data_IF_303623528474
#
_entry.id   IF_303623528474
#
_cell.length_a   1.000
_cell.length_b   1.000
_cell.length_c   1.000
_cell.angle_alpha   90.00
_cell.angle_beta   90.00
_cell.angle_gamma   90.00
#
_symmetry.space_group_name_H-M   'P 1'
#
loop_
_entity.id
_entity.type
_entity.pdbx_description
1 polymer ?
#
# COMPACT_ATOMS: atom_id res chain seq x y z
N UNK A 1 -2.88 8.14 1.69
CA UNK A 1 -2.78 7.22 2.87
C UNK A 1 -2.98 6.84 3.80
N UNK A 2 -0.87 6.73 3.64
CA UNK A 2 -0.23 6.45 4.95
C UNK A 2 -0.68 6.93 6.30
N UNK A 3 -0.48 8.53 6.23
CA UNK A 3 -0.89 9.47 7.11
C UNK A 3 -2.08 9.31 8.19
N UNK A 4 -2.92 8.93 7.15
CA UNK A 4 -4.36 8.59 7.55
C UNK A 4 -4.39 7.66 8.33
N UNK A 5 -4.05 6.36 8.56
CA UNK A 5 -3.72 4.69 8.26
C UNK A 5 -2.99 4.92 10.13
N UNK A 6 -2.16 5.69 9.94
CA UNK A 6 -1.03 6.34 11.14
C UNK A 6 -2.09 6.86 12.10
N UNK A 7 -2.40 7.49 12.00
CA UNK A 7 -3.44 9.00 12.57
C UNK A 7 -4.47 7.67 13.31
N UNK A 8 -5.29 7.14 12.74
CA UNK A 8 -5.91 6.09 13.43
C UNK A 8 -5.78 5.67 14.23
N UNK A 9 -4.42 4.54 13.91
CA UNK A 9 -4.02 3.61 14.74
C UNK A 9 -2.65 2.83 13.69
N UNK A 10 -1.59 3.30 14.19
CA UNK A 10 -0.31 2.70 13.98
C UNK A 10 -0.24 1.58 14.04
N UNK A 11 -0.68 0.65 14.67
CA UNK A 11 -0.56 -1.25 14.45
C UNK A 11 -1.35 -1.45 13.26
N UNK A 12 -2.50 -0.58 13.14
CA UNK A 12 -3.37 -0.86 12.02
C UNK A 12 -2.33 -1.12 10.56
N UNK A 13 -1.25 0.04 10.20
CA UNK A 13 -0.78 0.27 9.87
C UNK A 13 0.34 -0.78 9.28
N UNK A 14 1.23 -1.27 10.71
CA UNK A 14 2.16 -2.42 10.58
C UNK A 14 1.43 -4.15 10.09
N UNK A 15 0.43 -3.98 10.72
CA UNK A 15 -0.72 -5.02 10.02
C UNK A 15 -0.41 -4.73 8.30
N UNK A 16 -0.66 -3.89 8.09
CA UNK A 16 -1.31 -3.79 6.16
C UNK A 16 -0.30 -3.88 5.69
N UNK A 17 1.29 -3.16 6.38
CA UNK A 17 2.81 -3.45 5.89
C UNK A 17 2.92 -4.79 5.81
N UNK A 18 3.09 -5.26 6.99
CA UNK A 18 3.59 -6.94 7.21
C UNK A 18 2.53 -8.23 6.34
N UNK A 19 1.69 -7.88 6.04
CA UNK A 19 0.63 -9.08 5.20
C UNK A 19 0.45 -9.97 6.35
N UNK A 20 0.25 -9.88 7.84
CA UNK A 20 -0.33 -10.83 8.25
C UNK A 20 -1.84 -11.14 8.11
N UNK A 21 -2.78 -11.86 8.14
CA UNK A 21 -3.64 -12.72 7.38
C UNK A 21 -4.49 -13.73 7.84
N UNK A 22 -3.93 -14.45 9.08
CA UNK A 22 -5.08 -15.62 10.06
C UNK A 22 -4.04 -16.12 10.90
N UNK A 23 -4.93 -16.41 12.16
CA UNK A 23 -4.35 -17.18 13.23
C UNK A 23 -3.68 -18.57 12.76
N UNK A 24 -2.46 -18.73 12.59
CA UNK A 24 -2.06 -20.30 12.22
C UNK A 24 -1.78 -21.32 13.35
N UNK A 25 -1.71 -22.83 13.18
CA UNK A 25 -1.16 -23.47 14.12
C UNK A 25 -0.45 -24.11 13.55
N UNK A 26 0.49 -24.66 14.55
CA UNK A 26 1.52 -25.84 13.66
C UNK A 26 1.15 -27.03 13.99
N UNK A 27 1.06 -28.26 12.91
CA UNK A 27 0.85 -29.47 12.92
C UNK A 27 1.84 -30.37 12.15
N UNK A 28 3.17 -31.07 13.05
CA UNK A 28 4.40 -31.07 12.66
C UNK A 28 5.20 -30.21 12.54
N UNK A 29 5.98 -30.01 11.07
CA UNK A 29 6.44 -29.25 10.73
C UNK A 29 6.05 -28.21 9.83
N UNK A 30 4.80 -28.41 9.64
CA UNK A 30 3.98 -27.17 8.87
C UNK A 30 3.11 -26.34 9.57
N UNK A 31 3.01 -25.15 9.06
CA UNK A 31 2.06 -24.04 10.34
C UNK A 31 0.37 -24.25 8.89
N UNK A 32 -0.79 -24.63 8.98
CA UNK A 32 -1.96 -24.19 8.58
C UNK A 32 -2.94 -23.60 9.50
N UNK A 33 -3.36 -22.59 8.97
CA UNK A 33 -5.03 -22.00 9.33
C UNK A 33 -5.17 -22.65 10.32
N UNK A 34 -5.57 -21.98 11.63
CA UNK A 34 -6.76 -22.22 12.91
C UNK A 34 -8.15 -22.24 12.05
N UNK A 35 -9.13 -23.17 12.47
CA UNK A 35 -10.62 -22.96 12.50
C UNK A 35 -11.13 -21.87 13.52
N UNK A 36 -11.95 -21.43 13.42
CA UNK A 36 -12.62 -20.62 14.00
C UNK A 36 -13.22 -21.38 15.21
N UNK A 37 -13.12 -22.23 15.41
CA UNK A 37 -13.88 -23.30 16.37
C UNK A 37 -12.10 -23.23 17.29
N UNK A 38 -11.19 -22.91 16.79
CA UNK A 38 -9.92 -23.21 17.68
C UNK A 38 -9.10 -21.62 18.15
N UNK A 39 -10.15 -20.95 17.70
CA UNK A 39 -9.73 -19.90 18.34
C UNK A 39 -9.19 -19.09 19.34
N UNK A 40 -8.62 -18.56 19.92
CA UNK A 40 -8.50 -18.12 21.54
C UNK A 40 -8.46 -16.85 21.63
N UNK A 41 -8.30 -15.99 22.90
CA UNK A 41 -8.54 -14.62 22.82
C UNK A 41 -7.54 -13.92 21.92
N UNK A 42 -6.43 -14.63 21.90
CA UNK A 42 -5.31 -13.84 21.35
C UNK A 42 -5.49 -14.01 19.51
N UNK A 43 -6.17 -14.89 19.64
CA UNK A 43 -6.63 -14.91 18.33
C UNK A 43 -7.96 -14.28 17.11
N UNK A 44 -8.61 -14.68 17.73
CA UNK A 44 -9.96 -13.29 17.94
C UNK A 44 -9.47 -11.63 18.03
N UNK A 45 -9.09 -11.62 18.55
CA UNK A 45 -8.27 -10.00 18.65
C UNK A 45 -7.19 -9.88 17.68
N UNK A 46 -6.01 -10.50 17.03
CA UNK A 46 -6.10 -10.07 15.57
C UNK A 46 -6.63 -10.39 14.31
N UNK A 47 -8.02 -11.08 14.67
CA UNK A 47 -8.45 -11.72 13.39
C UNK A 47 -9.66 -10.08 13.45
N UNK A 48 -9.50 -9.22 14.30
CA UNK A 48 -10.36 -8.18 14.76
C UNK A 48 -9.64 -6.78 13.66
N UNK A 49 -8.50 -6.80 14.67
CA UNK A 49 -7.22 -6.00 13.99
C UNK A 49 -7.55 -6.14 12.76
N UNK A 50 -7.07 -7.75 11.81
CA UNK A 50 -6.87 -7.38 10.41
C UNK A 50 -8.69 -6.76 9.79
N UNK A 51 -9.38 -7.14 10.09
CA UNK A 51 -10.82 -6.66 9.64
C UNK A 51 -10.84 -5.47 9.67
N UNK A 52 -10.28 -4.79 11.30
CA UNK A 52 -10.45 -3.06 11.30
C UNK A 52 -9.17 -2.72 10.52
N UNK A 53 -8.01 -3.21 9.66
CA UNK A 53 -7.39 -2.47 9.07
C UNK A 53 -7.82 -2.51 7.69
N UNK A 54 -8.68 -3.64 6.83
CA UNK A 54 -9.37 -3.42 5.69
C UNK A 54 -10.57 -2.37 5.61
N UNK A 55 -11.15 -2.44 6.68
CA UNK A 55 -12.38 -1.24 7.45
C UNK A 55 -11.53 0.26 7.00
N UNK A 56 -10.63 0.37 7.54
CA UNK A 56 -9.58 1.70 7.50
C UNK A 56 -9.58 1.99 6.08
N UNK A 57 -8.81 1.21 5.07
CA UNK A 57 -8.74 1.39 3.98
C UNK A 57 -10.01 1.28 3.30
N UNK A 58 -11.05 0.57 2.91
CA UNK A 58 -12.27 0.75 2.74
C UNK A 58 -13.18 1.99 2.70
N UNK A 59 -12.79 2.84 4.12
CA UNK A 59 -13.36 3.80 4.38
C UNK A 59 -12.66 5.14 3.77
N UNK A 60 -11.34 5.03 3.18
CA UNK A 60 -10.60 6.29 2.70
C UNK A 60 -10.59 5.88 1.26
N UNK A 61 -11.49 5.13 0.83
CA UNK A 61 -11.45 5.12 -0.84
C UNK A 61 -12.58 5.57 -1.62
N UNK A 62 -13.18 5.88 -2.78
CA UNK A 62 -13.62 6.28 -3.35
C UNK A 62 -14.40 4.77 -4.29
N UNK A 63 -15.40 5.07 -4.58
CA UNK A 63 -16.30 3.86 -5.53
C UNK A 63 -15.12 3.25 -6.35
N UNK A 64 -14.87 4.00 -7.30
CA UNK A 64 -13.88 3.63 -8.36
C UNK A 64 -12.53 2.63 -7.53
N UNK A 65 -11.71 3.16 -6.51
CA UNK A 65 -11.00 2.39 -6.36
C UNK A 65 -11.77 1.05 -5.52
N UNK A 66 -12.74 1.43 -4.64
CA UNK A 66 -13.22 -0.02 -4.13
C UNK A 66 -13.16 -1.09 -5.46
N UNK A 67 -13.75 -0.64 -6.45
CA UNK A 67 -14.05 -1.81 -7.82
C UNK A 67 -13.01 -2.86 -8.04
N UNK A 68 -11.23 -1.67 -8.00
CA UNK A 68 -10.24 -2.31 -8.09
C UNK A 68 -9.71 -3.35 -6.52
N UNK A 69 -10.05 -2.98 -6.21
CA UNK A 69 -9.41 -3.82 -4.30
C UNK A 69 -10.58 -4.66 -4.09
N UNK A 70 -12.30 -4.87 -4.22
CA UNK A 70 -12.73 -5.40 -3.54
C UNK A 70 -12.89 -7.32 -4.00
N UNK A 71 -11.97 -7.54 -4.72
CA UNK A 71 -11.58 -9.05 -4.71
C UNK A 71 -9.85 -9.30 -3.89
N UNK A 72 -9.32 -8.28 -3.26
CA UNK A 72 -8.62 -8.57 -2.39
C UNK A 72 -8.77 -9.40 -1.03
N UNK A 73 -8.09 -10.20 -0.57
CA UNK A 73 -8.38 -10.95 0.45
C UNK A 73 -7.75 -10.56 1.32
N UNK A 74 -6.92 -9.50 1.78
CA UNK A 74 -5.78 -8.96 2.97
C UNK A 74 -6.03 -7.84 2.28
N UNK A 75 -5.80 -6.65 3.66
CA UNK A 75 -5.32 -5.74 4.07
C UNK A 75 -4.48 -5.07 3.45
N UNK A 76 -3.04 -6.05 3.19
CA UNK A 76 -1.86 -5.32 2.52
C UNK A 76 -2.13 -5.47 0.88
N UNK A 77 -2.86 -6.71 -0.32
CA UNK A 77 -3.39 -6.86 -0.88
C UNK A 77 -4.20 -5.71 -1.20
N UNK A 78 -4.92 -5.05 -0.52
CA UNK A 78 -6.05 -4.09 -0.67
C UNK A 78 -4.70 -2.60 -1.14
N UNK A 79 -3.26 -2.57 0.03
CA UNK A 79 -2.86 -1.88 -0.23
C UNK A 79 -2.09 -1.68 -1.75
N UNK A 80 -1.49 -2.76 -1.42
CA UNK A 80 -0.53 -3.14 -2.84
C UNK A 80 -0.77 -2.44 -4.28
N UNK A 81 -2.16 -2.91 -4.13
CA UNK A 81 -2.75 -2.74 -5.62
C UNK A 81 -3.11 -1.10 -5.47
N UNK A 82 -3.36 -0.77 -4.05
CA UNK A 82 -3.22 0.62 -4.40
C UNK A 82 -2.09 1.81 -5.16
N UNK A 83 -1.08 0.80 -4.15
CA UNK A 83 0.32 2.16 -4.31
C UNK A 83 0.79 1.77 -6.34
N UNK A 84 0.33 0.54 -6.57
CA UNK A 84 0.97 0.42 -7.80
C UNK A 84 -0.38 1.25 -8.83
N UNK A 85 -1.58 1.48 -8.40
CA UNK A 85 -2.54 2.63 -8.94
C UNK A 85 -1.81 3.79 -9.28
N UNK A 86 -1.32 4.68 -8.12
CA UNK A 86 -1.19 5.67 -8.08
C UNK A 86 -0.09 5.97 -7.93
N UNK A 87 1.13 5.17 -7.42
CA UNK A 87 2.61 5.14 -7.89
C UNK A 87 2.91 5.45 -8.74
N UNK A 88 2.24 3.64 -9.06
CA UNK A 88 3.31 2.74 -10.37
C UNK A 88 4.40 1.75 -10.09
N UNK A 89 4.36 0.53 -10.43
CA UNK A 89 5.09 -0.09 -10.53
C UNK A 89 6.78 0.34 -10.33
N UNK A 90 7.58 -0.64 -9.83
CA UNK A 90 8.74 0.28 -9.12
C UNK A 90 9.53 0.56 -10.76
N UNK A 91 9.35 -0.59 -11.65
CA UNK A 91 9.85 -0.53 -13.07
C UNK A 91 9.26 1.29 -13.62
N UNK A 92 8.20 1.19 -13.79
CA UNK A 92 7.54 2.26 -14.16
C UNK A 92 8.00 3.56 -12.98
N UNK A 93 8.19 3.18 -12.07
CA UNK A 93 9.09 4.76 -10.98
C UNK A 93 10.36 4.86 -11.80
N UNK A 94 11.03 4.04 -12.04
CA UNK A 94 12.44 3.75 -12.22
C UNK A 94 12.91 4.11 -13.76
N UNK A 95 11.95 4.29 -14.73
CA UNK A 95 11.45 4.81 -15.81
C UNK A 95 11.41 6.12 -15.68
N UNK A 96 10.37 6.82 -14.72
CA UNK A 96 10.18 7.74 -15.17
C UNK A 96 11.50 8.89 -14.36
N UNK A 97 12.24 8.25 -13.49
CA UNK A 97 13.55 8.72 -13.09
C UNK A 97 14.32 8.79 -13.82
N UNK A 98 14.77 7.71 -14.94
CA UNK A 98 15.18 7.70 -16.15
C UNK A 98 15.15 9.01 -17.15
N UNK A 99 13.69 9.22 -17.37
CA UNK A 99 13.19 10.00 -18.52
C UNK A 99 13.59 11.36 -17.87
N UNK A 100 13.24 11.83 -16.47
CA UNK A 100 13.09 13.29 -16.17
C UNK A 100 14.85 13.73 -15.61
N UNK A 101 15.71 12.66 -15.32
CA UNK A 101 16.82 12.57 -15.69
C UNK A 101 17.92 13.05 -16.86
N UNK A 102 17.26 12.26 -17.82
CA UNK A 102 17.54 12.92 -19.23
C UNK A 102 16.93 13.62 -19.62
N UNK A 103 15.94 14.37 -19.28
CA UNK A 103 15.18 15.76 -19.16
C UNK A 103 16.32 16.55 -19.47
N UNK A 104 16.29 16.89 -17.98
CA UNK A 104 17.13 17.64 -17.10
C UNK A 104 18.43 17.72 -17.71
N UNK A 105 18.94 16.83 -18.14
CA UNK A 105 20.83 16.31 -18.64
C UNK A 105 20.58 17.49 -19.65
N UNK A 106 19.72 17.60 -20.68
CA UNK A 106 19.35 18.21 -22.24
C UNK A 106 18.91 19.43 -21.61
N UNK A 107 18.37 19.88 -20.60
CA UNK A 107 18.00 21.32 -20.16
C UNK A 107 18.85 21.98 -20.05
N UNK A 108 18.55 22.86 -20.97
CA UNK A 108 19.50 24.19 -21.79
C UNK A 108 18.67 25.61 -21.69
N UNK A 109 19.77 26.58 -21.32
CA UNK A 109 18.71 28.15 -22.11
C UNK A 109 19.35 28.08 -23.28
N UNK A 110 17.70 28.83 -24.35
CA UNK A 110 18.09 29.02 -25.56
C UNK A 110 18.70 29.63 -25.63
N UNK A 111 18.81 29.66 -26.62
CA UNK A 111 19.78 30.98 -27.39
C UNK A 111 19.45 33.08 -27.24
N UNK A 112 18.03 32.80 -27.16
CA UNK A 112 17.76 34.36 -27.15
C UNK A 112 17.00 34.24 -25.77
N UNK A 113 17.19 33.34 -24.68
CA UNK A 113 16.04 33.47 -23.49
C UNK A 113 16.78 33.87 -22.63
N UNK A 114 16.56 34.63 -22.07
CA UNK A 114 17.24 35.59 -20.62
C UNK A 114 17.24 34.52 -19.09
N UNK A 115 18.46 34.26 -18.57
CA UNK A 115 17.87 33.58 -17.38
C UNK A 115 16.43 33.96 -16.82
N UNK A 116 16.12 34.74 -16.33
CA UNK A 116 14.40 35.30 -15.96
C UNK A 116 14.01 34.18 -16.42
N UNK A 117 13.97 34.35 -17.65
CA UNK A 117 12.69 33.25 -18.53
C UNK A 117 12.89 32.33 -18.61
N UNK A 118 14.29 31.87 -18.17
CA UNK A 118 14.87 30.11 -18.03
C UNK A 118 13.97 29.39 -16.77
N UNK A 119 13.62 30.28 -15.69
CA UNK A 119 13.41 29.62 -14.70
C UNK A 119 11.62 30.23 -14.36
N UNK A 120 11.14 30.77 -15.25
CA UNK A 120 9.27 31.05 -15.10
C UNK A 120 8.77 29.97 -15.72
#
# INVERSE_FOLDING_TARGET
MRIYIQSINFQLWLIIKNGETTPMKKVGETTIPKKEEEYDAEDIKKVEAFEKAKHVILCAINPDDYRKISSCSTAKEMWDKLEVTYEGTPQVREAKIDFLTHEYELFKMKEIESVDQMFD
#
